data_IF_612010713559
#
_entry.id   IF_612010713559
#
_cell.length_a   1.000
_cell.length_b   1.000
_cell.length_c   1.000
_cell.angle_alpha   90.00
_cell.angle_beta   90.00
_cell.angle_gamma   90.00
#
_symmetry.space_group_name_H-M   'P 1'
#
loop_
_entity.id
_entity.type
_entity.pdbx_description
1 polymer ?
#
# COMPACT_ATOMS: atom_id res chain seq x y z
N UNK A 1 -9.77 21.75 12.93
CA UNK A 1 -8.34 20.69 13.06
C UNK A 1 -7.57 21.63 11.75
N UNK A 2 -6.52 20.50 11.44
CA UNK A 2 -5.58 20.90 10.77
C UNK A 2 -6.14 20.06 9.20
N UNK A 3 -5.91 20.98 8.41
CA UNK A 3 -5.89 20.14 7.04
C UNK A 3 -4.48 20.41 6.06
N UNK A 4 -4.28 19.86 5.23
CA UNK A 4 -3.16 19.80 4.15
C UNK A 4 -4.24 20.53 3.10
N UNK A 5 -2.64 22.10 2.65
CA UNK A 5 -2.49 22.93 1.76
C UNK A 5 -2.74 22.53 0.39
N UNK A 6 -2.06 20.91 0.35
CA UNK A 6 -2.66 20.29 -1.46
C UNK A 6 -4.09 19.81 -1.51
N UNK A 7 -4.34 20.22 -0.63
CA UNK A 7 -6.01 19.91 -0.80
C UNK A 7 -6.91 21.08 -0.96
N UNK A 8 -6.36 22.32 -0.57
CA UNK A 8 -6.91 23.28 -0.73
C UNK A 8 -6.56 23.61 -2.17
N UNK A 9 -7.50 23.58 -3.13
CA UNK A 9 -7.98 23.54 -4.42
C UNK A 9 -8.68 24.58 -4.74
N UNK A 10 -9.47 25.52 -4.35
CA UNK A 10 -10.15 26.98 -4.76
C UNK A 10 -10.62 27.84 -3.11
N UNK A 11 -10.87 29.19 -3.89
CA UNK A 11 -11.66 29.81 -3.21
C UNK A 11 -13.52 29.65 -3.17
N UNK A 12 -13.92 29.52 -2.45
CA UNK A 12 -15.64 29.94 -2.30
C UNK A 12 -16.29 30.93 -2.55
N UNK A 13 -15.38 32.07 -2.43
CA UNK A 13 -15.53 33.87 -2.60
C UNK A 13 -15.12 34.52 -4.28
N UNK A 14 -15.97 34.25 -5.23
CA UNK A 14 -15.92 35.07 -6.65
C UNK A 14 -15.20 36.21 -6.79
N UNK A 15 -15.46 36.50 -5.34
CA UNK A 15 -14.55 38.28 -5.36
C UNK A 15 -13.23 38.51 -5.46
N UNK A 16 -12.57 36.80 -5.03
CA UNK A 16 -11.15 36.46 -5.07
C UNK A 16 -10.30 35.97 -6.15
N UNK A 17 -11.43 35.42 -6.80
CA UNK A 17 -10.94 34.98 -7.70
C UNK A 17 -10.00 35.73 -8.82
N UNK A 18 -10.01 36.54 -9.13
CA UNK A 18 -9.55 38.05 -9.48
C UNK A 18 -8.37 38.22 -8.47
N UNK A 19 -8.07 37.93 -7.47
CA UNK A 19 -6.70 38.01 -6.81
C UNK A 19 -6.11 37.51 -7.09
N UNK A 20 -6.63 35.93 -6.77
CA UNK A 20 -5.25 34.99 -6.80
C UNK A 20 -5.46 34.11 -8.27
N UNK A 21 -3.85 33.65 -8.54
CA UNK A 21 -4.09 32.30 -9.55
C UNK A 21 -4.38 30.67 -8.57
N UNK A 22 -4.63 29.94 -9.27
CA UNK A 22 -5.20 28.71 -9.53
C UNK A 22 -4.23 28.36 -8.31
N UNK A 23 -3.25 28.84 -8.15
CA UNK A 23 -2.40 28.37 -7.26
C UNK A 23 -2.48 28.94 -5.99
N UNK A 24 -2.89 30.19 -5.82
CA UNK A 24 -3.26 31.24 -4.47
C UNK A 24 -2.10 32.17 -4.83
N UNK A 25 -1.20 32.37 -5.65
CA UNK A 25 -0.12 33.40 -5.79
C UNK A 25 -1.13 34.45 -6.18
N UNK A 26 -0.30 35.76 -5.53
CA UNK A 26 -1.05 37.12 -5.66
C UNK A 26 -1.07 37.36 -7.39
N UNK A 27 -2.12 38.48 -8.07
CA UNK A 27 -2.26 38.45 -9.22
C UNK A 27 -2.26 40.45 -9.26
N UNK A 28 -2.23 40.56 -8.25
CA UNK A 28 -2.64 42.00 -8.44
C UNK A 28 -1.24 42.55 -7.78
N UNK A 29 -0.82 43.67 -8.67
CA UNK A 29 0.60 44.35 -8.37
C UNK A 29 0.65 44.75 -6.62
N UNK A 30 2.18 44.59 -6.19
CA UNK A 30 2.75 45.00 -4.62
C UNK A 30 1.90 46.50 -4.37
N UNK A 31 2.17 47.41 -5.14
CA UNK A 31 1.48 48.78 -4.55
C UNK A 31 0.16 49.10 -4.26
N UNK A 32 -0.59 48.14 -4.62
CA UNK A 32 -2.25 47.87 -4.36
C UNK A 32 -1.99 47.90 -2.67
N UNK A 33 -3.70 48.46 -2.40
CA UNK A 33 -4.01 47.49 -0.85
C UNK A 33 -3.98 46.56 -0.75
N UNK A 34 -4.53 45.56 -1.61
CA UNK A 34 -4.11 44.36 -1.38
C UNK A 34 -2.97 43.74 -1.59
N UNK A 35 -1.81 43.91 -2.40
CA UNK A 35 -0.42 43.28 -2.35
C UNK A 35 0.43 44.00 -1.10
N UNK A 36 0.12 45.49 -0.53
CA UNK A 36 0.68 45.79 0.52
C UNK A 36 0.57 44.80 2.16
N UNK A 37 -1.05 44.64 2.14
CA UNK A 37 -1.51 43.72 2.99
C UNK A 37 -0.96 42.42 2.68
N UNK A 38 -0.55 41.91 1.91
CA UNK A 38 0.12 40.11 1.02
C UNK A 38 1.29 40.54 2.49
N UNK A 39 2.03 41.05 1.71
CA UNK A 39 3.74 41.43 2.31
C UNK A 39 3.60 41.76 3.58
N UNK A 40 2.48 42.42 4.06
CA UNK A 40 2.61 42.63 5.71
C UNK A 40 2.44 41.27 5.97
N UNK A 41 1.13 40.60 5.79
CA UNK A 41 0.76 38.98 6.26
C UNK A 41 2.72 38.08 6.65
N UNK A 42 3.71 38.24 5.04
CA UNK A 42 4.45 37.57 4.81
C UNK A 42 5.43 37.94 5.85
N UNK A 43 5.68 39.11 6.30
CA UNK A 43 6.84 39.87 7.51
C UNK A 43 6.25 39.07 8.65
N UNK A 44 5.06 39.15 8.83
CA UNK A 44 4.45 38.38 10.14
C UNK A 44 4.75 36.91 10.33
N UNK A 45 4.57 36.29 9.35
CA UNK A 45 4.71 35.22 8.93
C UNK A 45 6.24 34.41 9.41
N UNK A 46 7.13 35.09 8.53
CA UNK A 46 8.18 35.08 8.98
C UNK A 46 8.87 35.48 11.05
N UNK A 47 8.27 36.34 11.36
CA UNK A 47 8.64 36.41 12.47
C UNK A 47 7.52 36.07 14.01
N UNK A 48 6.68 35.65 13.17
CA UNK A 48 5.83 34.79 14.46
C UNK A 48 4.38 33.58 13.66
N UNK A 49 5.07 33.25 12.43
CA UNK A 49 4.04 32.88 11.88
C UNK A 49 2.47 32.67 11.98
N UNK A 50 1.72 31.90 11.36
CA UNK A 50 0.21 32.01 10.45
C UNK A 50 0.04 30.77 12.06
N UNK A 51 -0.78 31.41 12.62
CA UNK A 51 -1.40 30.29 13.80
C UNK A 51 -3.14 30.32 13.21
N UNK A 52 -3.48 31.66 13.16
CA UNK A 52 -5.39 31.43 13.20
C UNK A 52 -6.04 30.77 12.00
N UNK A 53 -6.54 30.31 12.31
CA UNK A 53 -7.37 29.68 11.66
C UNK A 53 -7.92 29.77 10.69
N UNK A 54 -7.91 29.32 9.30
CA UNK A 54 -8.84 29.69 7.99
C UNK A 54 -10.21 28.95 8.03
N UNK A 55 -11.12 29.57 7.24
CA UNK A 55 -12.66 29.27 7.25
C UNK A 55 -13.05 28.35 5.47
N UNK A 56 -12.81 27.10 5.50
CA UNK A 56 -13.24 26.42 4.24
C UNK A 56 -14.62 25.38 4.09
N UNK A 57 -15.24 25.28 3.05
CA UNK A 57 -15.75 23.95 2.87
C UNK A 57 -15.06 22.75 2.39
N UNK A 58 -15.43 21.72 2.94
CA UNK A 58 -14.82 20.40 2.67
C UNK A 58 -15.99 20.23 1.78
N UNK A 59 -15.71 19.57 0.01
CA UNK A 59 -16.45 19.17 -1.05
C UNK A 59 -15.69 18.26 -1.64
N UNK A 60 -15.89 16.69 -1.41
CA UNK A 60 -15.68 15.19 -1.90
C UNK A 60 -14.00 15.29 -1.86
N UNK A 61 -13.43 15.50 -0.57
CA UNK A 61 -12.38 15.82 -0.12
C UNK A 61 -10.78 16.76 -0.49
N UNK A 62 -12.04 17.79 -0.75
CA UNK A 62 -11.40 19.14 -1.50
C UNK A 62 -11.49 20.17 -0.17
N UNK A 63 -11.04 20.77 0.12
CA UNK A 63 -11.30 22.86 0.48
C UNK A 63 -11.41 23.55 -0.38
N UNK A 64 -12.44 24.43 -0.51
CA UNK A 64 -12.38 25.60 -0.59
C UNK A 64 -12.31 26.66 0.22
N UNK A 65 -11.70 27.81 -0.11
CA UNK A 65 -11.77 28.70 0.93
C UNK A 65 -12.38 29.68 0.85
N UNK A 66 -13.31 29.84 2.71
CA UNK A 66 -14.47 31.20 2.50
C UNK A 66 -13.84 32.34 2.81
N UNK A 67 -12.57 32.16 4.33
CA UNK A 67 -11.94 33.40 4.50
C UNK A 67 -10.64 32.71 4.85
N UNK A 68 -9.63 33.96 4.66
CA UNK A 68 -7.96 33.66 4.53
C UNK A 68 -7.65 33.10 3.21
N UNK A 69 -7.89 33.80 2.37
CA UNK A 69 -7.61 33.13 1.20
C UNK A 69 -5.50 33.96 1.01
N UNK A 70 -5.57 34.64 1.72
CA UNK A 70 -3.99 35.32 1.64
C UNK A 70 -3.30 34.89 2.57
N UNK A 71 -3.55 34.36 4.10
CA UNK A 71 -3.45 33.41 4.91
C UNK A 71 -2.65 32.06 4.14
N UNK A 72 -3.86 31.10 3.32
CA UNK A 72 -3.14 30.33 2.05
C UNK A 72 -2.00 30.75 1.47
N UNK A 73 -2.69 31.83 0.73
CA UNK A 73 -1.46 32.19 -0.29
C UNK A 73 -0.10 32.42 0.62
N UNK A 74 0.42 32.82 1.15
CA UNK A 74 1.60 33.07 2.29
C UNK A 74 1.70 31.66 2.58
N UNK A 75 1.36 30.63 2.87
CA UNK A 75 1.45 29.17 3.67
C UNK A 75 1.87 28.87 2.58
N UNK A 76 1.44 28.72 1.15
CA UNK A 76 1.90 27.86 0.03
C UNK A 76 2.68 28.69 -0.57
N UNK A 77 2.93 29.94 -0.12
CA UNK A 77 4.25 30.74 -1.31
C UNK A 77 5.82 30.23 -0.01
N UNK A 78 5.72 30.50 1.21
CA UNK A 78 6.43 29.22 1.93
C UNK A 78 6.42 28.15 1.92
N UNK A 79 5.97 27.31 1.19
CA UNK A 79 6.19 25.89 1.35
C UNK A 79 5.60 24.97 2.47
N UNK A 80 4.59 25.88 3.25
CA UNK A 80 3.93 24.85 4.24
C UNK A 80 2.75 23.68 3.78
N UNK A 81 2.96 22.83 4.42
CA UNK A 81 2.68 21.42 4.23
C UNK A 81 0.81 21.58 4.39
N UNK A 82 0.44 22.34 5.82
CA UNK A 82 -0.66 22.56 6.56
C UNK A 82 -1.19 23.58 7.44
N UNK A 83 -2.43 23.35 7.16
CA UNK A 83 -2.90 24.82 8.10
C UNK A 83 -4.11 24.66 9.12
N UNK A 84 -3.94 25.46 9.94
CA UNK A 84 -5.36 25.34 10.92
C UNK A 84 -6.90 26.14 10.16
N UNK A 85 -7.61 25.41 10.34
CA UNK A 85 -8.57 24.98 9.84
C UNK A 85 -10.19 25.39 10.53
N UNK A 86 -11.17 25.91 10.19
CA UNK A 86 -12.39 25.80 10.41
C UNK A 86 -13.00 25.29 9.54
N UNK A 87 -13.62 23.86 9.61
CA UNK A 87 -14.26 23.45 8.52
C UNK A 87 -15.76 22.65 8.08
N UNK A 88 -16.49 23.34 7.46
CA UNK A 88 -18.01 22.88 7.05
C UNK A 88 -17.94 22.32 6.11
N UNK A 89 -17.95 20.90 6.12
CA UNK A 89 -18.33 20.04 5.01
C UNK A 89 -19.77 20.11 4.46
N UNK A 90 -19.49 19.63 3.11
CA UNK A 90 -20.73 19.85 2.32
C UNK A 90 -21.11 18.64 1.31
N UNK A 91 -21.82 18.01 1.80
CA UNK A 91 -22.09 16.47 1.41
C UNK A 91 -22.52 16.59 0.31
N UNK A 92 -22.39 15.64 -1.01
CA UNK A 92 -22.80 15.69 -2.32
C UNK A 92 -23.62 14.67 -2.13
N UNK A 93 -24.79 14.69 -3.62
CA UNK A 93 -26.22 13.61 -3.58
C UNK A 93 -25.17 12.41 -4.37
N UNK A 94 -25.63 11.24 -3.46
CA UNK A 94 -25.08 10.05 -3.63
C UNK A 94 -25.35 9.52 -5.62
N UNK A 95 -24.15 9.10 -6.34
CA UNK A 95 -24.03 9.02 -7.10
C UNK A 95 -22.77 7.77 -7.44
N UNK A 96 -23.37 7.05 -9.18
CA UNK A 96 -22.47 5.85 -9.49
C UNK A 96 -21.11 5.70 -9.82
N UNK A 97 -20.42 7.42 -9.81
CA UNK A 97 -19.23 7.47 -10.07
C UNK A 97 -18.28 7.18 -9.14
N UNK A 98 -17.02 6.23 -9.35
CA UNK A 98 -15.69 5.81 -8.28
C UNK A 98 -15.70 7.04 -7.16
N UNK A 99 -15.22 7.83 -7.93
CA UNK A 99 -14.74 9.04 -6.47
C UNK A 99 -16.04 9.29 -5.40
N UNK A 100 -17.21 9.27 -5.78
CA UNK A 100 -18.14 9.52 -5.25
C UNK A 100 -18.56 8.34 -4.35
N UNK A 101 -18.23 7.05 -4.39
CA UNK A 101 -18.69 6.38 -3.96
C UNK A 101 -17.17 5.99 -2.85
N UNK A 102 -15.90 6.42 -3.11
CA UNK A 102 -15.13 6.35 -2.51
C UNK A 102 -15.37 7.34 -1.15
N UNK A 103 -16.02 8.61 -1.69
CA UNK A 103 -16.22 9.68 -0.68
C UNK A 103 -17.24 9.12 -0.06
N UNK A 104 -17.88 8.50 -0.16
CA UNK A 104 -19.23 8.17 1.10
C UNK A 104 -18.29 7.04 1.74
N UNK A 105 -17.69 5.77 1.76
CA UNK A 105 -16.70 5.16 2.21
C UNK A 105 -15.68 6.05 3.42
N UNK A 106 -15.20 7.07 3.27
CA UNK A 106 -14.69 8.16 3.83
C UNK A 106 -15.40 8.40 5.01
N UNK A 107 -16.51 9.23 4.51
CA UNK A 107 -17.70 9.56 5.10
C UNK A 107 -17.81 9.15 6.86
N UNK A 108 -18.17 7.72 6.13
CA UNK A 108 -18.52 6.22 7.06
C UNK A 108 -17.40 6.36 7.60
N UNK A 109 -16.30 5.87 7.66
CA UNK A 109 -15.20 6.08 8.09
C UNK A 109 -14.83 6.97 9.10
N UNK A 110 -14.63 8.22 8.27
CA UNK A 110 -14.47 9.39 9.36
C UNK A 110 -15.48 9.33 10.55
N UNK A 111 -16.61 9.48 10.49
CA UNK A 111 -17.57 9.55 11.32
C UNK A 111 -17.33 8.53 12.94
N UNK A 112 -17.01 7.38 12.68
CA UNK A 112 -15.98 6.31 13.44
C UNK A 112 -15.14 6.58 14.09
N UNK A 113 -13.95 7.12 13.19
CA UNK A 113 -12.77 7.42 13.60
C UNK A 113 -12.36 8.59 14.07
N UNK A 114 -12.74 9.94 13.38
CA UNK A 114 -12.63 10.92 13.87
C UNK A 114 -10.94 11.74 12.39
N UNK A 115 -10.40 10.51 11.88
CA UNK A 115 -9.56 10.74 10.94
C UNK A 115 -9.98 11.21 9.78
N UNK A 116 -9.14 12.18 9.26
CA UNK A 116 -9.82 13.32 8.40
C UNK A 116 -8.74 13.13 6.80
N UNK A 117 -7.55 12.58 6.89
CA UNK A 117 -5.97 12.75 6.62
C UNK A 117 -5.53 11.19 5.35
N UNK A 118 -6.36 10.45 5.59
CA UNK A 118 -6.38 9.09 4.86
C UNK A 118 -7.41 9.35 3.57
N UNK A 119 -7.17 8.58 2.66
CA UNK A 119 -7.59 8.88 1.49
C UNK A 119 -6.96 7.80 0.50
N UNK A 120 -8.04 6.98 0.15
CA UNK A 120 -7.72 5.61 -1.14
C UNK A 120 -8.49 6.38 -2.62
N UNK A 121 -7.66 5.73 -3.33
CA UNK A 121 -8.00 5.58 -4.96
C UNK A 121 -8.91 5.01 -5.23
N UNK A 122 -9.22 3.74 -4.62
CA UNK A 122 -9.88 2.56 -5.04
C UNK A 122 -10.77 2.18 -3.41
N UNK A 123 -12.30 1.33 -3.81
CA UNK A 123 -13.20 1.33 -3.51
C UNK A 123 -12.60 0.01 -2.27
N UNK A 124 -13.75 -0.16 -1.25
CA UNK A 124 -13.22 -0.94 -0.33
C UNK A 124 -12.01 -0.68 0.55
N UNK A 125 -11.39 0.50 -0.02
CA UNK A 125 -9.79 0.74 0.91
C UNK A 125 -9.84 1.04 2.35
N UNK A 126 -11.37 1.33 2.91
CA UNK A 126 -11.41 2.33 4.58
C UNK A 126 -11.74 0.61 5.01
N UNK A 127 -12.90 -0.30 4.00
CA UNK A 127 -13.15 -1.44 4.85
C UNK A 127 -12.11 -2.59 5.09
N UNK A 128 -10.66 -2.31 4.25
CA UNK A 128 -9.35 -2.89 4.20
C UNK A 128 -8.51 -2.60 5.58
N UNK A 129 -9.13 -1.09 5.56
CA UNK A 129 -8.59 -0.06 6.52
C UNK A 129 -9.13 -0.65 8.17
N UNK A 130 -9.82 -0.46 8.13
CA UNK A 130 -10.87 -1.21 9.36
C UNK A 130 -10.35 -2.48 9.81
N UNK A 131 -10.01 -3.22 8.89
CA UNK A 131 -9.65 -4.67 9.00
C UNK A 131 -8.73 -4.81 9.83
N UNK A 132 -7.41 -4.24 9.36
CA UNK A 132 -5.97 -4.13 9.39
C UNK A 132 -5.92 -3.16 11.17
N UNK A 133 -6.83 -2.54 11.15
CA UNK A 133 -6.56 -1.86 12.80
C UNK A 133 -7.53 -1.98 13.12
N UNK A 134 -8.46 -3.31 13.36
CA UNK A 134 -9.14 -3.85 14.27
C UNK A 134 -10.36 -3.45 14.55
N UNK A 135 -10.91 -2.48 13.66
CA UNK A 135 -12.30 -1.76 14.32
C UNK A 135 -13.82 -2.51 13.76
N UNK A 136 -14.51 -2.89 14.81
CA UNK A 136 -15.45 -3.37 14.61
C UNK A 136 -16.83 -2.22 13.92
N UNK A 137 -17.80 -2.50 13.15
CA UNK A 137 -18.71 -1.98 12.70
C UNK A 137 -19.50 -0.86 13.51
N UNK A 138 -19.34 -0.96 15.22
CA UNK A 138 -20.09 0.07 16.19
C UNK A 138 -19.33 0.46 16.99
N UNK A 139 -17.48 0.10 16.92
CA UNK A 139 -16.75 0.46 17.36
C UNK A 139 -16.38 2.66 17.19
N UNK A 140 -16.41 3.38 18.46
CA UNK A 140 -15.68 4.48 17.74
C UNK A 140 -14.24 4.70 18.43
N UNK A 141 -13.17 5.47 17.22
CA UNK A 141 -12.01 5.79 18.28
C UNK A 141 -11.93 6.28 19.58
N UNK A 142 -11.19 6.10 20.07
CA UNK A 142 -10.98 7.18 21.57
C UNK A 142 -9.53 7.77 21.00
N UNK A 143 -9.89 8.90 21.58
CA UNK A 143 -8.25 10.68 21.36
C UNK A 143 -7.21 9.29 21.45
N UNK A 144 -6.70 8.28 22.39
CA UNK A 144 -5.23 7.58 22.32
C UNK A 144 -5.09 6.64 20.98
N UNK A 145 -6.30 6.06 20.16
CA UNK A 145 -6.17 5.36 19.06
C UNK A 145 -6.23 6.34 18.42
N UNK A 146 -6.89 7.64 17.96
CA UNK A 146 -6.69 8.42 16.83
C UNK A 146 -5.48 8.93 17.02
N UNK A 147 -4.14 8.88 18.24
CA UNK A 147 -3.08 9.56 18.26
C UNK A 147 -2.12 8.49 17.99
N UNK A 148 -2.57 7.21 18.16
CA UNK A 148 -1.74 5.90 17.92
C UNK A 148 -1.49 5.56 16.61
N UNK A 149 -2.41 6.15 15.90
CA UNK A 149 -2.73 5.71 14.35
C UNK A 149 -1.70 6.80 13.69
N UNK A 150 -2.73 8.41 13.99
CA UNK A 150 -1.75 9.40 13.47
C UNK A 150 -0.30 8.93 13.42
N UNK A 151 0.39 8.89 14.47
CA UNK A 151 1.62 8.57 14.58
C UNK A 151 2.20 7.19 13.50
N UNK A 152 1.65 6.39 13.48
CA UNK A 152 1.76 5.18 12.70
C UNK A 152 1.91 5.64 11.19
N UNK A 153 0.85 6.56 10.85
CA UNK A 153 0.42 6.67 9.39
C UNK A 153 1.83 7.81 9.32
N UNK A 154 2.51 8.96 10.16
CA UNK A 154 3.19 9.87 9.97
C UNK A 154 4.15 8.67 9.97
N UNK A 155 4.97 8.05 10.36
CA UNK A 155 6.02 7.27 10.47
C UNK A 155 5.97 6.55 8.81
N UNK A 156 5.29 6.11 8.63
CA UNK A 156 5.09 5.43 7.28
C UNK A 156 4.71 6.27 6.24
N UNK A 157 4.04 7.72 6.38
CA UNK A 157 4.25 8.68 5.14
C UNK A 157 5.54 9.00 4.64
N UNK A 158 6.11 9.15 5.92
CA UNK A 158 7.68 9.85 5.64
C UNK A 158 8.71 8.76 5.01
N UNK A 159 8.20 7.71 5.18
CA UNK A 159 9.19 6.60 4.23
C UNK A 159 8.60 6.21 3.11
N UNK A 160 7.10 6.09 2.98
CA UNK A 160 6.69 6.82 1.70
C UNK A 160 7.46 7.43 0.59
N UNK A 161 7.41 8.56 1.27
CA UNK A 161 7.70 10.21 0.69
C UNK A 161 9.51 10.07 0.79
N UNK A 162 9.98 9.37 1.33
CA UNK A 162 11.37 9.57 0.95
C UNK A 162 11.75 8.38 -0.02
N UNK A 163 10.98 7.44 -0.91
CA UNK A 163 11.18 7.15 -1.52
C UNK A 163 10.28 7.84 -3.20
N UNK A 164 9.90 8.96 -2.80
CA UNK A 164 9.57 9.93 -3.67
C UNK A 164 8.09 9.09 -4.45
N UNK A 165 7.38 8.42 -3.54
CA UNK A 165 6.17 7.42 -3.64
C UNK A 165 5.13 8.74 -4.66
N UNK A 166 5.22 9.85 -4.13
CA UNK A 166 4.11 10.67 -4.28
C UNK A 166 4.37 11.53 -5.68
N UNK A 167 5.77 11.00 -5.78
CA UNK A 167 6.33 11.88 -7.27
C UNK A 167 6.13 10.55 -7.95
N UNK A 168 6.16 9.16 -8.52
CA UNK A 168 6.49 8.33 -9.00
C UNK A 168 5.44 7.62 -9.56
N UNK A 169 4.58 7.09 -8.46
CA UNK A 169 3.33 6.45 -8.32
C UNK A 169 1.99 7.56 -8.56
N UNK A 170 1.27 6.69 -9.10
CA UNK A 170 -0.58 7.41 -9.10
C UNK A 170 -1.52 6.73 -7.46
N UNK A 171 -1.05 5.98 -7.13
CA UNK A 171 -1.61 5.23 -5.98
C UNK A 171 -1.34 6.35 -4.81
N UNK A 172 -2.42 6.31 -3.70
CA UNK A 172 -2.21 7.28 -2.47
C UNK A 172 -1.13 6.45 -1.51
N UNK A 173 -0.35 7.29 -0.39
CA UNK A 173 0.05 7.29 0.44
C UNK A 173 -0.48 5.87 1.23
N UNK A 174 -1.57 6.31 1.35
CA UNK A 174 -2.73 4.94 2.37
C UNK A 174 -3.05 3.69 1.16
N UNK A 175 -3.53 4.16 -0.21
CA UNK A 175 -3.39 2.93 -1.13
C UNK A 175 -1.75 1.94 -0.76
N UNK A 176 -1.04 2.81 -0.54
CA UNK A 176 0.56 1.85 -0.71
C UNK A 176 0.45 1.23 1.13
N UNK A 177 0.33 1.93 2.15
CA UNK A 177 -0.01 1.84 3.58
C UNK A 177 -0.79 0.21 3.39
N UNK A 178 -1.87 -0.06 2.55
CA UNK A 178 -2.67 -1.18 2.78
C UNK A 178 -1.49 -2.62 2.36
N UNK A 179 -0.85 -2.04 1.40
CA UNK A 179 0.08 -3.46 0.88
C UNK A 179 1.29 -3.46 1.93
N UNK A 180 1.61 -2.30 3.11
CA UNK A 180 2.62 -2.66 3.74
C UNK A 180 2.02 -3.49 5.09
N UNK A 181 0.87 -2.89 5.36
CA UNK A 181 -0.33 -3.50 6.43
C UNK A 181 -1.05 -4.82 6.27
N UNK A 182 -0.36 -5.57 4.58
CA UNK A 182 -1.14 -7.04 4.74
C UNK A 182 0.15 -7.54 4.66
N UNK A 183 1.51 -7.09 5.07
CA UNK A 183 2.68 -7.42 5.13
C UNK A 183 3.05 -7.90 6.82
N UNK A 184 3.17 -6.93 7.29
CA UNK A 184 3.68 -6.54 8.73
C UNK A 184 2.59 -6.08 9.54
N UNK A 185 1.17 -5.88 9.46
CA UNK A 185 0.34 -5.75 9.92
C UNK A 185 0.38 -4.37 10.98
N UNK A 186 -1.01 -3.90 11.31
CA UNK A 186 -0.92 -2.51 12.60
C UNK A 186 0.20 -2.47 13.64
N UNK A 187 -0.26 -3.92 14.14
CA UNK A 187 0.39 -3.54 15.67
C UNK A 187 2.13 -3.51 15.51
N UNK A 188 2.15 -4.35 14.15
CA UNK A 188 3.54 -4.07 14.18
C UNK A 188 4.19 -2.52 13.74
N UNK A 189 3.57 -2.01 12.58
CA UNK A 189 3.50 -0.65 12.27
C UNK A 189 3.34 0.74 13.65
N UNK A 190 2.89 0.22 14.81
CA UNK A 190 2.74 0.48 15.73
C UNK A 190 4.18 0.87 16.83
N UNK A 191 4.61 -0.40 16.71
CA UNK A 191 5.59 -0.50 17.75
C UNK A 191 6.80 -0.38 16.88
N UNK A 192 7.00 -0.28 15.39
CA UNK A 192 8.25 -0.31 14.97
C UNK A 192 9.17 1.37 15.24
N UNK A 193 10.05 1.51 15.23
CA UNK A 193 11.00 2.76 15.22
C UNK A 193 11.33 3.48 14.01
N UNK A 194 11.53 4.68 13.58
CA UNK A 194 11.44 5.16 12.42
C UNK A 194 12.28 4.45 11.24
N UNK A 195 13.24 3.90 11.63
CA UNK A 195 14.45 3.14 10.91
C UNK A 195 13.63 1.75 10.57
N UNK A 196 13.11 1.29 11.39
CA UNK A 196 12.68 0.16 11.36
C UNK A 196 11.55 0.04 9.99
N UNK A 197 10.47 1.32 10.07
CA UNK A 197 9.25 1.31 9.25
C UNK A 197 10.14 1.60 7.56
N UNK A 198 11.32 2.38 7.91
CA UNK A 198 11.96 2.75 6.20
C UNK A 198 12.55 1.47 5.72
N UNK A 199 12.99 0.82 6.67
CA UNK A 199 13.71 -0.78 6.50
C UNK A 199 12.70 -1.57 5.83
N UNK A 200 11.62 -1.82 6.13
CA UNK A 200 10.30 -2.33 5.97
C UNK A 200 9.90 -2.16 4.58
N UNK A 201 9.42 -0.63 4.66
CA UNK A 201 9.01 0.10 3.21
C UNK A 201 9.85 -0.27 2.22
N UNK A 202 11.48 -0.35 1.94
CA UNK A 202 12.40 -0.58 0.97
C UNK A 202 11.75 -2.40 1.13
N UNK A 203 11.70 -3.15 1.46
CA UNK A 203 11.27 -4.49 1.52
C UNK A 203 9.97 -4.59 0.68
N UNK A 204 9.05 -3.92 0.90
CA UNK A 204 7.72 -3.77 0.23
C UNK A 204 7.69 -2.86 -1.08
N UNK A 205 8.73 -2.23 -1.37
CA UNK A 205 8.57 -1.33 -2.09
C UNK A 205 7.81 -1.78 -3.42
N UNK A 206 8.61 -2.93 -3.84
CA UNK A 206 8.21 -3.61 -5.49
C UNK A 206 7.02 -3.87 -5.19
N UNK A 207 5.88 -4.16 -4.29
CA UNK A 207 5.01 -4.78 -4.09
C UNK A 207 3.69 -3.72 -4.10
N UNK A 208 4.08 -2.39 -3.66
CA UNK A 208 4.12 -0.47 -3.67
C UNK A 208 3.99 -0.81 -5.19
N UNK A 209 4.85 -0.59 -5.91
CA UNK A 209 5.16 -0.82 -7.42
C UNK A 209 4.46 -1.33 -8.23
N UNK A 210 4.39 -2.72 -7.94
CA UNK A 210 3.66 -3.59 -8.76
C UNK A 210 1.62 -3.35 -8.42
N UNK A 211 1.02 -2.67 -7.54
CA UNK A 211 -0.12 -2.37 -7.30
C UNK A 211 -0.75 -1.10 -8.17
N UNK A 212 0.40 -0.43 -8.18
CA UNK A 212 -0.08 1.35 -8.96
C UNK A 212 -0.11 0.62 -10.65
N UNK A 213 0.68 -0.66 -11.24
CA UNK A 213 1.15 -0.67 -12.56
C UNK A 213 -0.76 -1.89 -12.37
N UNK A 214 -1.00 -2.34 -11.59
CA UNK A 214 -2.28 -3.31 -11.70
C UNK A 214 -3.28 -2.70 -12.82
N UNK A 215 -3.73 -1.31 -12.97
CA UNK A 215 -4.76 -0.73 -13.66
C UNK A 215 -4.75 -1.08 -14.52
N UNK A 216 -4.18 -2.02 -15.84
CA UNK A 216 -4.20 -1.93 -17.21
C UNK A 216 -3.66 -2.98 -17.77
N UNK A 217 -3.01 -4.33 -16.95
CA UNK A 217 -2.72 -4.81 -17.45
C UNK A 217 -3.17 -6.34 -17.54
N UNK A 218 -3.56 -6.91 -18.37
CA UNK A 218 -4.37 -8.53 -18.51
C UNK A 218 -2.67 -9.18 -18.98
N UNK A 219 -2.48 -10.08 -17.81
CA UNK A 219 -1.39 -10.57 -17.63
C UNK A 219 -1.76 -11.97 -18.64
N UNK A 220 -1.08 -12.01 -19.47
CA UNK A 220 -1.17 -13.03 -20.74
C UNK A 220 -0.70 -14.29 -20.25
N UNK A 221 -1.25 -15.66 -20.21
CA UNK A 221 -0.51 -16.64 -19.80
C UNK A 221 0.42 -17.37 -20.47
N UNK A 222 1.94 -16.81 -20.44
CA UNK A 222 2.49 -17.67 -21.37
C UNK A 222 2.17 -19.22 -21.27
N UNK A 223 1.77 -19.70 -22.31
CA UNK A 223 1.03 -21.30 -23.02
C UNK A 223 2.26 -22.29 -23.43
N UNK A 224 3.21 -21.88 -23.48
CA UNK A 224 4.31 -22.41 -23.73
C UNK A 224 5.43 -22.13 -22.51
N UNK A 225 6.57 -23.75 -22.24
CA UNK A 225 7.37 -23.21 -21.61
C UNK A 225 8.73 -23.00 -22.56
N UNK A 226 8.89 -21.62 -21.66
CA UNK A 226 10.24 -21.06 -22.90
C UNK A 226 11.43 -21.93 -22.35
N UNK A 227 11.82 -22.66 -22.87
CA UNK A 227 13.00 -23.32 -23.00
C UNK A 227 14.14 -22.08 -22.60
N UNK A 228 14.94 -21.76 -21.59
CA UNK A 228 16.32 -20.98 -21.44
C UNK A 228 16.56 -21.33 -22.44
N UNK A 229 17.14 -20.40 -23.66
CA UNK A 229 18.55 -20.40 -24.46
C UNK A 229 19.49 -20.43 -23.78
N UNK A 230 20.18 -21.14 -23.51
CA UNK A 230 21.24 -21.74 -22.64
C UNK A 230 22.45 -21.02 -23.52
N UNK A 231 22.70 -19.82 -22.39
CA UNK A 231 24.06 -18.73 -22.85
C UNK A 231 25.13 -19.38 -22.82
N UNK A 232 26.43 -19.23 -23.90
CA UNK A 232 27.30 -20.07 -23.91
C UNK A 232 27.98 -20.18 -22.97
N UNK A 233 27.82 -18.87 -21.78
CA UNK A 233 27.89 -19.35 -20.62
C UNK A 233 27.99 -20.29 -19.46
N UNK A 234 26.57 -20.73 -19.63
CA UNK A 234 26.49 -21.68 -18.81
C UNK A 234 26.66 -22.90 -19.51
N UNK A 235 27.40 -23.09 -20.21
CA UNK A 235 28.24 -24.29 -20.80
C UNK A 235 29.47 -24.84 -20.41
N UNK A 236 30.16 -23.12 -19.46
CA UNK A 236 31.32 -23.06 -19.18
C UNK A 236 31.15 -22.98 -17.33
N UNK A 237 30.41 -22.58 -16.79
CA UNK A 237 30.16 -22.64 -15.53
C UNK A 237 29.51 -23.23 -14.95
N UNK A 238 29.66 -24.47 -14.11
CA UNK A 238 28.91 -25.53 -13.78
C UNK A 238 28.14 -24.61 -12.47
N UNK A 239 27.15 -24.39 -12.10
CA UNK A 239 26.73 -23.86 -11.28
C UNK A 239 27.25 -24.97 -9.90
N UNK A 240 28.01 -24.28 -8.95
CA UNK A 240 28.02 -24.14 -7.77
C UNK A 240 27.28 -24.28 -7.28
N UNK A 241 25.83 -24.65 -6.66
CA UNK A 241 24.72 -24.77 -6.23
C UNK A 241 24.85 -25.94 -5.21
N UNK A 242 24.35 -25.44 -3.72
CA UNK A 242 24.19 -26.54 -2.95
C UNK A 242 24.00 -27.80 -3.24
N UNK A 243 24.61 -29.03 -3.34
CA UNK A 243 24.27 -29.99 -3.34
C UNK A 243 23.25 -31.00 -2.91
N UNK A 244 22.37 -30.42 -2.38
CA UNK A 244 20.76 -30.93 -2.53
C UNK A 244 20.08 -29.54 -1.82
N UNK A 245 19.26 -29.39 -2.58
CA UNK A 245 17.90 -28.14 -2.61
C UNK A 245 16.98 -29.27 -1.73
N UNK A 246 16.48 -28.57 -0.53
CA UNK A 246 15.58 -28.38 0.46
C UNK A 246 14.01 -27.62 -0.28
N UNK A 247 13.41 -28.84 -0.50
CA UNK A 247 11.92 -28.32 -1.78
C UNK A 247 11.21 -28.55 -0.54
N UNK A 248 9.60 -27.96 0.00
CA UNK A 248 9.06 -28.28 0.14
C UNK A 248 7.40 -28.01 -0.53
N UNK A 249 6.44 -28.95 -0.26
CA UNK A 249 5.11 -28.85 -1.18
C UNK A 249 4.11 -28.94 -0.11
N UNK A 250 3.59 -27.43 -0.13
CA UNK A 250 2.45 -27.69 0.86
C UNK A 250 1.02 -27.75 0.32
N UNK A 251 0.18 -28.42 0.53
CA UNK A 251 -1.09 -29.07 0.27
C UNK A 251 -2.09 -28.62 1.09
N UNK A 252 -3.08 -27.92 0.71
CA UNK A 252 -4.71 -27.73 0.94
C UNK A 252 -5.24 -29.55 1.85
N UNK A 253 -4.97 -30.31 1.16
CA UNK A 253 -5.62 -31.36 1.60
C UNK A 253 -4.72 -32.61 1.13
N UNK A 254 -4.79 -33.74 1.89
CA UNK A 254 -3.68 -34.87 1.10
C UNK A 254 -4.04 -34.91 -0.08
N UNK A 255 -3.26 -35.61 -0.74
CA UNK A 255 -3.41 -36.52 -2.14
C UNK A 255 -4.56 -37.60 -2.63
N UNK A 256 -4.85 -37.92 -1.23
CA UNK A 256 -5.93 -39.13 -1.63
C UNK A 256 -7.28 -38.89 -1.28
N UNK A 257 -7.20 -37.26 -0.96
CA UNK A 257 -8.73 -36.14 -0.77
C UNK A 257 -9.11 -35.74 -1.89
N UNK A 258 -7.50 -35.04 -2.93
CA UNK A 258 -7.84 -34.19 -4.02
C UNK A 258 -7.32 -34.54 -4.86
N UNK A 259 -7.95 -34.35 -6.03
CA UNK A 259 -7.34 -34.93 -7.57
C UNK A 259 -6.60 -33.75 -7.86
N UNK A 260 -6.31 -32.59 -7.23
CA UNK A 260 -5.93 -31.38 -7.50
C UNK A 260 -4.61 -31.67 -6.59
N UNK A 261 -4.50 -31.83 -5.71
CA UNK A 261 -3.05 -31.81 -4.78
C UNK A 261 -2.74 -33.52 -5.41
N UNK A 262 -3.13 -34.32 -5.74
CA UNK A 262 -2.99 -35.82 -6.73
C UNK A 262 -1.84 -35.41 -7.43
N UNK A 263 -2.35 -34.51 -8.19
CA UNK A 263 -1.53 -34.27 -9.73
C UNK A 263 -0.23 -33.26 -9.08
N UNK A 264 -0.32 -32.30 -8.51
CA UNK A 264 0.45 -31.77 -8.14
C UNK A 264 1.76 -33.37 -7.29
N UNK A 265 1.29 -33.78 -6.33
CA UNK A 265 2.77 -34.74 -6.05
C UNK A 265 2.51 -35.66 -6.77
N UNK A 266 2.42 -35.65 -7.95
CA UNK A 266 2.54 -36.58 -9.15
C UNK A 266 3.91 -35.96 -9.52
N UNK A 267 3.78 -34.57 -9.76
CA UNK A 267 4.65 -33.72 -10.51
C UNK A 267 6.11 -33.74 -9.60
N UNK A 268 5.89 -33.79 -8.55
CA UNK A 268 6.67 -33.95 -7.05
C UNK A 268 7.90 -35.34 -7.11
N UNK A 269 6.62 -36.30 -7.33
CA UNK A 269 7.26 -37.62 -7.64
C UNK A 269 8.43 -37.32 -9.26
N UNK A 270 8.04 -37.01 -10.22
CA UNK A 270 8.42 -36.93 -11.29
C UNK A 270 9.52 -36.17 -11.33
N UNK A 271 9.54 -34.98 -10.90
CA UNK A 271 10.87 -34.09 -10.08
C UNK A 271 11.68 -34.73 -9.45
N UNK A 272 11.23 -35.22 -8.23
CA UNK A 272 12.76 -36.34 -7.73
C UNK A 272 13.22 -37.51 -8.70
N UNK A 273 12.48 -38.08 -9.36
CA UNK A 273 12.99 -39.00 -9.97
C UNK A 273 14.34 -38.54 -11.39
N UNK A 274 13.87 -37.47 -11.80
CA UNK A 274 14.38 -36.59 -12.37
C UNK A 274 15.51 -35.75 -12.25
N UNK A 275 15.65 -35.25 -10.77
CA UNK A 275 16.98 -35.14 -10.43
C UNK A 275 17.40 -35.50 -8.91
N UNK A 276 17.12 -36.71 -8.75
CA UNK A 276 17.61 -37.60 -7.96
C UNK A 276 18.15 -37.01 -6.40
N UNK A 277 19.60 -37.00 -6.18
CA UNK A 277 20.34 -36.68 -5.24
C UNK A 277 20.57 -35.40 -4.87
N UNK A 278 20.21 -34.42 -5.54
CA UNK A 278 20.12 -33.24 -6.25
C UNK A 278 18.62 -32.05 -5.21
N UNK A 279 18.22 -33.04 -5.16
CA UNK A 279 16.84 -32.25 -4.25
C UNK A 279 16.52 -33.28 -2.86
N UNK A 280 16.27 -32.87 -1.84
CA UNK A 280 15.71 -33.05 -0.32
C UNK A 280 14.03 -32.59 -0.64
N UNK A 281 12.98 -33.34 -1.16
CA UNK A 281 11.44 -32.99 -1.13
C UNK A 281 11.00 -33.29 -0.42
N UNK A 282 10.01 -32.81 0.03
CA UNK A 282 8.98 -33.28 1.45
C UNK A 282 7.32 -32.50 1.37
N UNK A 283 6.71 -32.80 1.71
CA UNK A 283 5.21 -32.83 1.80
C UNK A 283 4.46 -32.45 2.83
N UNK A 284 3.67 -31.79 3.04
CA UNK A 284 3.49 -30.47 4.06
C UNK A 284 1.57 -30.68 3.70
N UNK A 285 0.75 -31.50 4.58
CA UNK A 285 -0.63 -31.60 3.73
C UNK A 285 -1.65 -31.05 4.94
N UNK A 286 -2.93 -30.97 4.68
CA UNK A 286 -4.08 -30.36 5.81
C UNK A 286 -4.05 -29.35 6.08
N UNK A 287 -3.00 -28.31 5.12
CA UNK A 287 -2.69 -26.87 5.54
C UNK A 287 -3.69 -25.66 4.86
N UNK A 288 -4.92 -26.11 5.49
CA UNK A 288 -5.99 -25.54 4.93
C UNK A 288 -6.96 -24.26 5.45
N UNK A 289 -6.03 -23.81 6.22
CA UNK A 289 -6.62 -22.44 6.86
C UNK A 289 -5.17 -21.83 6.63
N UNK A 290 -5.74 -19.84 6.43
CA UNK A 290 -4.25 -19.24 6.90
C UNK A 290 -3.57 -18.96 8.05
N UNK A 291 -3.80 -19.42 9.25
CA UNK A 291 -3.41 -19.91 10.64
C UNK A 291 -2.56 -21.23 10.20
N UNK A 292 -2.84 -22.50 10.12
CA UNK A 292 -2.00 -23.41 9.87
C UNK A 292 -1.02 -23.27 8.43
N UNK A 293 -1.41 -22.45 7.94
CA UNK A 293 -0.14 -21.84 6.87
C UNK A 293 0.66 -21.19 7.26
N UNK A 294 0.59 -20.18 7.90
CA UNK A 294 1.75 -19.19 8.50
C UNK A 294 2.76 -19.93 9.66
N UNK A 295 1.84 -20.89 10.10
CA UNK A 295 2.82 -21.66 11.41
C UNK A 295 3.70 -22.43 10.78
N UNK A 296 3.13 -23.16 9.37
CA UNK A 296 4.11 -24.53 8.50
C UNK A 296 5.01 -23.21 7.62
N UNK A 297 4.77 -22.74 7.32
CA UNK A 297 5.44 -21.45 6.73
C UNK A 297 6.99 -20.89 7.55
N UNK A 298 6.35 -20.89 8.67
CA UNK A 298 7.30 -20.30 9.55
C UNK A 298 8.08 -21.75 9.62
N UNK A 299 7.99 -22.68 10.18
CA UNK A 299 8.54 -23.67 10.53
C UNK A 299 9.40 -24.34 9.40
N UNK A 300 8.76 -23.72 8.32
CA UNK A 300 9.84 -24.47 7.36
C UNK A 300 10.88 -23.28 7.02
N UNK A 301 11.11 -21.98 6.90
CA UNK A 301 11.71 -20.80 7.31
C UNK A 301 12.84 -21.26 8.12
N UNK A 302 12.62 -21.98 9.59
CA UNK A 302 13.11 -22.19 10.67
C UNK A 302 14.33 -23.81 9.81
N UNK A 303 13.70 -24.55 9.81
CA UNK A 303 14.40 -25.65 9.12
C UNK A 303 14.79 -25.32 7.75
N UNK A 304 15.26 -24.15 7.21
CA UNK A 304 15.55 -23.61 6.26
C UNK A 304 15.25 -24.48 4.73
N UNK A 305 14.36 -24.22 4.52
CA UNK A 305 14.26 -24.85 3.28
C UNK A 305 14.91 -23.61 1.99
N UNK A 306 14.86 -24.50 0.36
CA UNK A 306 15.11 -23.19 -0.39
C UNK A 306 14.00 -22.92 -1.68
N UNK A 307 13.26 -23.74 -1.22
CA UNK A 307 12.31 -23.73 -2.27
C UNK A 307 11.38 -24.33 -1.15
N UNK A 308 9.79 -23.64 -1.81
CA UNK A 308 8.44 -23.70 -1.46
C UNK A 308 7.46 -23.63 -2.14
N UNK A 309 6.93 -24.73 -2.44
CA UNK A 309 5.64 -24.64 -3.56
C UNK A 309 4.10 -24.72 -2.96
N UNK A 310 3.72 -24.23 -3.09
CA UNK A 310 2.13 -24.12 -2.19
C UNK A 310 0.98 -23.68 -3.50
N UNK A 311 0.15 -25.02 -3.32
CA UNK A 311 -0.62 -25.47 -4.50
C UNK A 311 -2.12 -25.02 -4.69
N UNK A 312 -2.95 -23.55 -4.09
CA UNK A 312 -3.76 -22.93 -3.87
C UNK A 312 -3.66 -21.68 -4.05
N UNK A 313 -4.32 -20.92 -4.68
CA UNK A 313 -4.37 -19.56 -5.09
C UNK A 313 -4.98 -18.86 -3.72
N UNK A 314 -5.37 -19.31 -2.61
CA UNK A 314 -5.58 -18.66 -1.63
C UNK A 314 -4.77 -18.72 -0.59
N UNK A 315 -3.61 -19.33 -0.62
CA UNK A 315 -1.92 -19.35 -0.07
C UNK A 315 -0.99 -18.19 -0.48
N UNK A 316 -1.63 -17.75 -1.03
CA UNK A 316 -0.73 -16.36 -2.04
C UNK A 316 -0.66 -15.40 -0.84
N UNK A 317 -1.70 -14.74 -0.47
CA UNK A 317 -1.27 -13.85 0.34
C UNK A 317 -0.08 -14.22 1.82
N UNK A 318 -0.08 -15.35 2.63
CA UNK A 318 0.93 -15.98 3.34
C UNK A 318 2.12 -15.98 2.93
N UNK A 319 2.03 -16.74 1.64
CA UNK A 319 3.17 -16.72 1.22
C UNK A 319 3.89 -15.88 0.66
N UNK A 320 3.07 -14.90 -0.14
CA UNK A 320 3.53 -13.33 -0.27
C UNK A 320 4.00 -12.47 0.98
N UNK A 321 3.90 -12.74 2.50
CA UNK A 321 4.00 -12.03 3.21
C UNK A 321 5.65 -12.74 3.79
N UNK A 322 5.56 -14.30 4.05
CA UNK A 322 6.90 -15.10 4.58
C UNK A 322 7.82 -14.53 3.35
N UNK A 323 7.59 -14.30 1.69
CA UNK A 323 8.54 -14.38 0.67
C UNK A 323 9.18 -13.06 0.82
N UNK A 324 8.50 -12.15 1.12
CA UNK A 324 9.28 -10.67 1.65
C UNK A 324 10.02 -10.76 2.85
N UNK A 325 9.53 -11.17 3.82
CA UNK A 325 10.61 -11.03 4.79
C UNK A 325 11.45 -12.02 4.76
N UNK A 326 11.27 -12.95 3.67
CA UNK A 326 12.31 -13.91 3.96
C UNK A 326 12.95 -14.34 2.12
N UNK A 327 13.38 -13.46 2.21
CA UNK A 327 14.34 -13.05 0.53
C UNK A 327 14.82 -14.41 0.17
N UNK A 328 15.59 -15.16 1.01
CA UNK A 328 16.56 -15.65 0.35
C UNK A 328 15.66 -17.08 -0.02
N UNK A 329 14.27 -17.64 0.43
CA UNK A 329 13.49 -18.77 0.16
C UNK A 329 13.14 -18.38 -1.33
N UNK A 330 12.33 -19.26 -1.94
CA UNK A 330 12.10 -19.01 -3.13
C UNK A 330 11.05 -19.54 -3.11
N UNK A 331 9.70 -19.25 -3.03
CA UNK A 331 8.47 -19.84 -2.91
C UNK A 331 7.70 -19.51 -4.48
N UNK A 332 6.87 -20.26 -4.96
CA UNK A 332 6.05 -20.66 -6.17
C UNK A 332 4.65 -20.47 -5.59
N UNK A 333 3.65 -20.12 -5.99
CA UNK A 333 2.46 -20.35 -5.57
C UNK A 333 1.48 -20.43 -7.00
N UNK A 334 0.74 -21.78 -7.03
CA UNK A 334 -0.02 -22.41 -8.15
C UNK A 334 -1.30 -21.37 -8.19
N UNK A 335 -1.01 -20.39 -8.90
CA UNK A 335 -2.41 -18.95 -8.70
C UNK A 335 -2.37 -18.42 -10.50
N UNK A 336 -3.14 -18.62 -11.20
CA UNK A 336 -3.52 -17.70 -12.53
C UNK A 336 -3.25 -15.44 -12.31
N UNK A 337 -3.24 -15.32 -10.94
CA UNK A 337 -3.97 -13.64 -11.14
C UNK A 337 -2.89 -13.13 -10.72
N UNK A 338 -1.81 -12.93 -10.00
CA UNK A 338 -1.28 -12.03 -9.90
C UNK A 338 0.62 -11.99 -9.73
N UNK A 339 1.51 -10.88 -10.76
CA UNK A 339 2.25 -10.17 -10.61
C UNK A 339 2.72 -10.22 -9.72
N UNK A 340 3.82 -10.37 -8.66
CA UNK A 340 4.70 -10.43 -7.55
C UNK A 340 5.97 -10.56 -7.81
N UNK A 341 6.41 -9.70 -7.19
CA UNK A 341 8.25 -9.58 -7.04
C UNK A 341 8.75 -10.75 -6.22
N UNK A 342 7.98 -11.36 -5.56
CA UNK A 342 8.51 -12.09 -4.36
C UNK A 342 8.35 -13.33 -4.40
N UNK A 343 6.81 -13.61 -5.26
CA UNK A 343 6.84 -15.08 -5.21
C UNK A 343 6.01 -14.96 -6.86
N UNK A 344 6.53 -16.37 -7.41
CA UNK A 344 6.47 -16.48 -8.84
C UNK A 344 5.44 -17.05 -8.75
N UNK A 345 4.51 -16.79 -9.79
CA UNK A 345 2.82 -18.01 -9.69
C UNK A 345 3.37 -18.92 -11.05
N UNK A 346 2.93 -20.16 -10.88
CA UNK A 346 2.86 -21.45 -11.82
C UNK A 346 1.30 -21.55 -12.05
N UNK A 347 0.94 -22.40 -13.09
CA UNK A 347 -0.32 -22.81 -12.86
C UNK A 347 -0.10 -24.47 -13.57
N UNK A 348 -0.52 -25.82 -12.91
CA UNK A 348 -0.67 -26.90 -13.44
C UNK A 348 -1.58 -27.05 -14.58
N UNK A 349 -1.09 -28.05 -15.94
CA UNK A 349 -2.04 -28.24 -16.90
C UNK A 349 -2.60 -29.61 -16.48
N UNK A 350 -4.11 -29.51 -16.16
CA UNK A 350 -4.98 -30.92 -16.11
C UNK A 350 -5.25 -31.15 -17.14
N UNK A 351 -4.29 -32.04 -17.77
CA UNK A 351 -5.21 -32.94 -19.28
C UNK A 351 -5.85 -34.28 -19.05
#
# INVERSE_FOLDING_TARGET
QTISLDRVVGTATAARTTAFASNFMPILDYHTEFGMKWATLCESHIEEGIHDPIKVYEYMNKFYVVEGNKRVSVLKYFGADSVPAMVTRKIPRRTDSLENKIYFEFIDFHKQTGINYVYFSQLGGYDKLREFIGITKDAVFTEDERLGFNSAHLAFEKAYLAKKGNEELTITVDDAMLVFLNVYGYEALKNMTTSQVKDSVDKVWNEIVLTNEKKDKTVLPKLDPVEPKKSILDRVIKPSGPSNLKVAFVYDKSPANSVWTYSHELGRMDMENKLGDSIDSRTFCNVDTPAKLTECLGRLVDEKYDVIFTTGPEMLPEALKTAVLHPEIKILNCSLSLANSHVRTYYARMY
#
